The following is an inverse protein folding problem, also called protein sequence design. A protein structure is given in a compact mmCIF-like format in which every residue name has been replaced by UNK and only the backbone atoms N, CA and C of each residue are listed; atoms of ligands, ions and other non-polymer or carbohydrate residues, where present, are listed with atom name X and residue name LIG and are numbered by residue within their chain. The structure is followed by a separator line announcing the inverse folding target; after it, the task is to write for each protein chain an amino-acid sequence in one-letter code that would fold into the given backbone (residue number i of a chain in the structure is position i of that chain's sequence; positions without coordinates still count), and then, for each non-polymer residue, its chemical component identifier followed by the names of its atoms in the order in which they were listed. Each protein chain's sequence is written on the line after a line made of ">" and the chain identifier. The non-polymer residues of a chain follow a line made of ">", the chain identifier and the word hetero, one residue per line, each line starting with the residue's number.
data_IF_283937794251
#
_entry.id   IF_283937794251
#
_cell.length_a   1.000
_cell.length_b   1.000
_cell.length_c   1.000
_cell.angle_alpha   90.00
_cell.angle_beta   90.00
_cell.angle_gamma   90.00
#
_symmetry.space_group_name_H-M   'P 1'
#
loop_
_entity.id
_entity.type
_entity.pdbx_description
1 polymer ?
#
# COMPACT_ATOMS: atom_id res chain seq x y z
N UNK A 1 52.25 31.79 13.67
CA UNK A 1 51.47 32.07 12.50
C UNK A 1 51.12 30.43 12.24
N UNK A 2 52.08 29.23 12.23
CA UNK A 2 51.49 27.86 12.31
C UNK A 2 50.62 26.99 12.39
N UNK A 3 50.65 27.56 13.82
CA UNK A 3 49.32 26.66 14.47
C UNK A 3 47.67 26.76 13.96
N UNK A 4 47.39 28.30 13.87
CA UNK A 4 46.26 28.43 12.99
C UNK A 4 45.68 27.88 11.86
N UNK A 5 46.81 27.54 10.93
CA UNK A 5 46.29 26.96 9.89
C UNK A 5 46.23 25.66 9.99
N UNK A 6 46.69 24.76 10.56
CA UNK A 6 46.63 23.17 10.81
C UNK A 6 45.19 23.25 11.38
N UNK A 7 44.57 23.63 12.09
CA UNK A 7 43.25 23.02 13.15
C UNK A 7 42.08 23.66 12.20
N UNK A 8 42.58 24.46 10.98
CA UNK A 8 41.69 24.64 9.97
C UNK A 8 41.83 23.85 9.00
N UNK A 9 43.21 23.12 8.86
CA UNK A 9 43.25 21.63 7.73
C UNK A 9 42.09 20.84 8.21
N UNK A 10 42.37 20.61 9.87
CA UNK A 10 41.64 19.29 10.12
C UNK A 10 40.39 19.67 10.02
N UNK A 11 39.34 21.03 10.52
CA UNK A 11 38.00 21.06 10.37
C UNK A 11 37.76 21.04 9.04
N UNK A 12 38.35 21.56 8.02
CA UNK A 12 37.87 20.95 6.80
C UNK A 12 38.06 19.41 6.34
N UNK A 13 39.41 18.95 6.60
CA UNK A 13 39.27 17.62 6.93
C UNK A 13 38.04 16.62 7.39
N UNK A 14 37.55 17.10 8.35
CA UNK A 14 36.27 16.64 9.15
C UNK A 14 34.60 16.85 8.30
N UNK A 15 34.44 17.92 8.05
CA UNK A 15 33.89 18.49 7.42
C UNK A 15 33.48 17.93 5.69
N UNK A 16 34.77 17.30 5.18
CA UNK A 16 34.55 16.81 4.42
C UNK A 16 34.44 15.13 4.44
N UNK A 17 34.68 14.87 5.55
CA UNK A 17 34.20 13.19 5.54
C UNK A 17 33.32 13.17 6.06
N UNK A 18 32.33 14.15 6.89
CA UNK A 18 31.43 13.94 6.96
C UNK A 18 29.91 13.99 5.71
N UNK A 19 30.41 14.38 4.25
CA UNK A 19 29.68 14.79 3.25
C UNK A 19 29.85 13.05 2.42
N UNK A 20 30.94 12.81 2.94
CA UNK A 20 30.95 11.09 2.22
C UNK A 20 29.78 9.88 2.42
N UNK A 21 29.54 10.30 3.80
CA UNK A 21 28.47 9.41 4.71
C UNK A 21 27.03 9.57 4.31
N UNK A 22 26.51 10.43 3.23
CA UNK A 22 25.36 10.66 3.27
C UNK A 22 25.11 9.26 2.41
N UNK A 23 23.40 8.55 2.88
CA UNK A 23 23.32 7.72 1.61
C UNK A 23 22.93 8.15 0.70
N UNK A 24 23.31 8.21 -0.81
CA UNK A 24 22.60 8.82 -1.64
C UNK A 24 20.91 8.10 -2.01
N UNK A 25 20.11 8.64 -1.95
CA UNK A 25 18.98 8.74 -2.45
C UNK A 25 18.65 8.59 -3.91
N UNK A 26 19.25 7.46 -4.13
CA UNK A 26 18.99 7.43 -5.90
C UNK A 26 17.55 7.59 -5.96
N UNK A 27 17.45 8.76 -6.59
CA UNK A 27 15.95 8.96 -7.13
C UNK A 27 15.80 7.90 -8.29
N UNK A 28 15.10 7.01 -8.39
CA UNK A 28 14.74 6.01 -9.68
C UNK A 28 13.53 6.18 -10.11
N UNK A 29 14.08 7.43 -11.01
CA UNK A 29 12.78 8.54 -11.78
C UNK A 29 12.00 7.40 -12.51
N UNK A 30 13.47 7.00 -13.65
CA UNK A 30 12.89 6.70 -14.69
C UNK A 30 13.13 4.71 -14.25
N UNK A 31 12.63 4.34 -15.73
CA UNK A 31 12.72 2.37 -15.50
C UNK A 31 14.43 2.16 -15.41
N UNK A 32 15.07 2.43 -16.19
CA UNK A 32 16.62 2.05 -16.38
C UNK A 32 16.84 2.84 -14.85
N UNK A 33 16.66 3.63 -14.04
CA UNK A 33 17.33 3.75 -12.70
C UNK A 33 16.57 2.82 -11.68
N UNK A 34 15.70 2.56 -11.86
CA UNK A 34 14.71 1.65 -11.39
C UNK A 34 15.20 -0.20 -11.26
N UNK A 35 15.33 -0.42 -12.44
CA UNK A 35 16.07 -1.50 -12.74
C UNK A 35 17.57 -1.32 -12.38
N UNK A 36 18.07 -0.44 -12.60
CA UNK A 36 19.51 -0.28 -11.86
C UNK A 36 19.58 -0.85 -10.62
N UNK A 37 18.82 0.27 -9.59
CA UNK A 37 18.71 0.18 -7.93
C UNK A 37 18.14 -1.16 -7.60
N UNK A 38 17.57 -1.87 -8.12
CA UNK A 38 16.75 -3.06 -8.27
C UNK A 38 17.99 -4.16 -7.86
N UNK A 39 18.62 -4.33 -9.14
CA UNK A 39 19.72 -5.42 -9.19
C UNK A 39 20.46 -5.28 -8.80
N UNK A 40 21.46 -3.53 -8.34
CA UNK A 40 22.63 -3.48 -7.82
C UNK A 40 22.73 -2.75 -6.68
N UNK A 41 22.07 -1.55 -6.23
CA UNK A 41 22.43 -0.99 -5.13
C UNK A 41 21.02 -1.56 -4.16
N UNK A 42 19.87 -1.72 -4.01
CA UNK A 42 18.54 -2.45 -3.01
C UNK A 42 19.64 -3.72 -2.19
N UNK A 43 20.12 -2.89 -1.14
CA UNK A 43 20.26 -3.48 0.29
C UNK A 43 18.96 -4.06 0.79
N UNK A 44 18.42 -5.00 0.51
CA UNK A 44 17.08 -5.62 1.59
C UNK A 44 17.66 -6.19 2.96
N UNK A 45 18.41 -6.52 3.54
CA UNK A 45 18.82 -6.91 4.59
C UNK A 45 18.51 -8.15 5.00
N UNK A 46 17.96 -8.86 3.73
CA UNK A 46 17.57 -10.48 4.15
C UNK A 46 17.89 -11.12 3.50
N UNK A 47 17.48 -12.32 3.02
CA UNK A 47 17.75 -13.42 2.67
C UNK A 47 17.37 -13.45 1.01
N UNK A 48 17.97 -14.37 0.09
CA UNK A 48 17.36 -14.20 -1.39
C UNK A 48 17.94 -12.97 -2.40
N UNK A 49 17.15 -13.22 -3.55
CA UNK A 49 17.70 -12.22 -4.66
C UNK A 49 16.16 -11.27 -5.09
N UNK A 50 16.56 -9.97 -5.74
CA UNK A 50 15.27 -9.96 -7.23
C UNK A 50 16.35 -9.41 -7.79
N UNK A 51 15.61 -9.45 -8.88
CA UNK A 51 16.13 -9.15 -10.22
C UNK A 51 14.60 -8.53 -11.08
N UNK A 52 15.07 -7.42 -12.00
CA UNK A 52 14.31 -6.15 -12.54
C UNK A 52 14.88 -6.33 -13.98
N UNK A 53 14.00 -7.04 -14.75
CA UNK A 53 14.37 -6.76 -16.74
C UNK A 53 13.36 -5.58 -17.07
N UNK A 54 13.46 -4.75 -17.66
CA UNK A 54 13.40 -3.37 -18.71
C UNK A 54 12.82 -3.67 -19.47
N UNK A 55 11.41 -3.52 -20.16
CA UNK A 55 11.24 -3.33 -21.36
C UNK A 55 10.52 -2.14 -21.88
N UNK A 56 10.89 -1.33 -22.32
CA UNK A 56 10.56 0.51 -22.38
C UNK A 56 10.57 1.14 -21.45
N UNK A 57 8.81 1.50 -20.65
CA UNK A 57 8.96 2.32 -19.24
C UNK A 57 8.31 1.40 -18.59
N UNK A 58 8.27 0.21 -18.91
CA UNK A 58 7.94 -1.32 -17.97
C UNK A 58 9.42 -1.95 -17.11
N UNK A 59 9.18 -2.09 -15.83
CA UNK A 59 9.74 -2.76 -14.95
C UNK A 59 9.64 -4.10 -14.45
N UNK A 60 10.17 -5.49 -14.59
CA UNK A 60 9.56 -6.65 -14.34
C UNK A 60 10.14 -7.07 -13.74
N UNK A 61 9.90 -7.54 -11.89
CA UNK A 61 10.75 -7.82 -10.86
C UNK A 61 10.34 -9.38 -10.71
N UNK A 62 11.39 -10.28 -10.88
CA UNK A 62 11.24 -11.42 -10.23
C UNK A 62 11.64 -11.62 -9.44
N UNK A 63 12.28 -13.18 -8.70
CA UNK A 63 12.74 -13.44 -7.53
C UNK A 63 12.38 -13.54 -5.77
N UNK A 64 13.02 -13.93 -5.12
CA UNK A 64 12.52 -14.15 -4.03
C UNK A 64 13.70 -13.80 -2.88
N UNK A 65 13.11 -12.56 -1.88
CA UNK A 65 13.49 -12.47 -0.34
C UNK A 65 12.64 -12.17 0.68
N UNK A 66 13.45 -13.24 1.50
CA UNK A 66 12.93 -13.05 2.91
C UNK A 66 13.71 -12.44 3.80
N UNK A 67 12.44 -11.93 4.72
CA UNK A 67 13.07 -11.50 6.34
C UNK A 67 13.88 -9.79 5.89
N UNK A 68 13.47 -9.46 4.99
CA UNK A 68 13.91 -8.13 4.64
C UNK A 68 14.06 -6.75 6.03
N UNK A 69 14.71 -6.36 6.36
CA UNK A 69 14.97 -5.14 7.09
C UNK A 69 15.00 -3.79 6.81
N UNK A 70 14.92 -3.62 5.18
CA UNK A 70 14.55 -2.44 4.48
C UNK A 70 13.55 -2.35 3.72
N UNK A 71 12.96 -1.29 3.79
CA UNK A 71 12.03 -0.75 2.43
C UNK A 71 12.62 -0.72 1.43
N UNK A 72 12.08 -1.08 0.08
CA UNK A 72 12.14 -0.69 -0.91
C UNK A 72 11.75 0.12 -1.69
N UNK A 73 12.34 2.04 -1.71
CA UNK A 73 11.56 2.76 -1.84
C UNK A 73 11.65 2.80 -3.67
N UNK A 74 10.48 3.11 -4.42
CA UNK A 74 10.23 3.02 -5.38
C UNK A 74 9.60 4.70 -5.87
N UNK A 75 10.43 5.48 -6.90
CA UNK A 75 9.91 6.84 -7.19
C UNK A 75 9.20 6.81 -8.45
N UNK A 76 8.41 6.11 -8.69
CA UNK A 76 7.86 6.03 -9.94
C UNK A 76 7.64 7.53 -11.13
N UNK A 77 8.14 7.65 -11.74
CA UNK A 77 7.62 8.99 -12.80
C UNK A 77 6.11 8.23 -13.52
N UNK A 78 5.43 9.81 -14.07
CA UNK A 78 4.69 9.41 -15.22
C UNK A 78 4.80 8.67 -16.62
N UNK A 79 3.95 7.33 -16.60
CA UNK A 79 4.16 6.63 -17.86
C UNK A 79 5.18 5.31 -17.16
N UNK A 80 5.98 5.51 -16.10
CA UNK A 80 6.68 4.32 -15.86
C UNK A 80 5.93 3.09 -15.00
N UNK A 81 5.31 1.86 -15.42
CA UNK A 81 5.21 0.67 -14.56
C UNK A 81 5.98 -0.35 -14.02
N UNK A 82 5.84 -0.62 -13.32
CA UNK A 82 6.14 -1.87 -12.37
C UNK A 82 5.12 -2.85 -12.41
N UNK A 83 5.99 -3.78 -12.69
CA UNK A 83 5.23 -5.49 -12.62
C UNK A 83 5.73 -6.26 -12.02
N UNK A 84 5.15 -6.55 -10.96
CA UNK A 84 5.71 -7.31 -9.77
C UNK A 84 5.45 -8.94 -9.52
N UNK A 85 6.06 -9.97 -10.05
CA UNK A 85 6.40 -10.92 -9.91
C UNK A 85 6.83 -11.54 -8.64
N UNK A 86 7.74 -11.34 -8.04
CA UNK A 86 8.67 -11.63 -6.98
C UNK A 86 7.87 -11.87 -5.42
N UNK A 87 8.61 -12.87 -4.56
CA UNK A 87 8.07 -12.85 -3.73
C UNK A 87 8.61 -12.10 -2.52
N UNK A 88 8.25 -11.38 -1.71
CA UNK A 88 9.20 -10.98 -0.91
C UNK A 88 8.27 -10.27 0.31
N UNK A 89 9.06 -10.81 1.05
CA UNK A 89 8.54 -10.20 2.77
C UNK A 89 9.65 -10.27 3.94
N UNK A 90 8.69 -9.34 4.83
CA UNK A 90 10.05 -8.47 6.00
C UNK A 90 8.96 -8.13 7.46
N UNK A 91 10.15 -7.17 7.71
CA UNK A 91 9.32 -5.96 8.51
C UNK A 91 10.08 -4.88 8.57
N UNK A 92 10.24 -4.08 7.27
CA UNK A 92 10.30 -3.38 7.49
C UNK A 92 8.96 -2.43 7.16
N UNK A 93 8.76 -1.43 7.80
CA UNK A 93 7.72 -0.08 8.07
C UNK A 93 7.38 0.12 6.49
N UNK A 94 6.31 0.15 5.63
CA UNK A 94 6.49 0.18 4.60
C UNK A 94 7.22 -0.88 3.62
N UNK A 95 7.23 -1.53 3.30
CA UNK A 95 7.96 -2.50 2.58
C UNK A 95 8.28 -2.54 1.26
N UNK A 96 7.19 -2.28 0.28
CA UNK A 96 7.52 -1.48 -0.30
C UNK A 96 6.61 0.34 -0.16
N UNK A 97 7.76 1.36 -0.52
CA UNK A 97 7.23 2.53 -0.49
C UNK A 97 7.22 3.39 -1.73
N UNK A 98 6.56 3.70 -2.22
CA UNK A 98 5.93 4.44 -3.58
C UNK A 98 6.09 5.82 -3.21
N UNK A 99 7.48 6.10 -3.30
CA UNK A 99 7.90 7.89 -2.86
C UNK A 99 7.45 8.79 -4.33
N UNK A 100 8.20 9.41 -3.82
CA UNK A 100 8.66 10.64 -5.53
C UNK A 100 6.90 11.37 -5.52
N UNK A 101 6.58 12.48 -6.26
CA UNK A 101 5.75 13.28 -7.21
C UNK A 101 4.85 12.37 -8.12
N UNK A 102 6.06 11.57 -8.42
CA UNK A 102 5.57 10.93 -10.02
C UNK A 102 3.99 10.00 -9.99
N UNK A 103 3.70 10.11 -10.94
CA UNK A 103 2.35 9.16 -11.56
C UNK A 103 2.41 7.68 -11.97
N UNK A 104 3.49 7.00 -11.87
CA UNK A 104 3.70 5.50 -11.87
C UNK A 104 2.45 4.74 -11.60
N UNK A 105 2.80 3.91 -11.83
CA UNK A 105 1.83 2.53 -11.43
C UNK A 105 2.90 1.17 -11.04
N UNK A 106 2.36 1.02 -9.66
CA UNK A 106 3.01 -0.78 -8.75
C UNK A 106 1.77 -1.41 -9.09
N UNK A 107 2.22 -2.39 -10.14
CA UNK A 107 1.18 -3.73 -10.05
C UNK A 107 1.70 -5.12 -10.14
N UNK A 108 0.97 -5.37 -9.02
CA UNK A 108 0.70 -6.78 -8.46
C UNK A 108 0.34 -7.88 -9.02
N UNK A 109 1.10 -9.01 -9.93
CA UNK A 109 0.37 -9.70 -10.89
C UNK A 109 0.47 -11.37 -10.37
N UNK A 110 -0.02 -12.32 -11.25
CA UNK A 110 0.46 -13.56 -10.65
C UNK A 110 1.91 -14.01 -10.54
N UNK A 111 1.89 -14.54 -9.26
CA UNK A 111 2.98 -14.72 -8.90
C UNK A 111 3.89 -13.53 -7.83
N UNK A 112 3.51 -12.51 -7.94
CA UNK A 112 3.95 -11.59 -7.04
C UNK A 112 3.23 -11.83 -5.33
N UNK A 113 4.16 -11.82 -4.43
CA UNK A 113 3.92 -11.91 -3.11
C UNK A 113 4.43 -11.03 -2.13
N UNK A 114 3.86 -10.19 -1.33
CA UNK A 114 4.16 -9.03 -1.01
C UNK A 114 4.00 -9.44 0.68
N UNK A 115 4.65 -9.84 1.96
CA UNK A 115 4.18 -10.21 3.20
C UNK A 115 4.57 -9.11 4.26
N UNK A 116 4.39 -8.09 5.05
CA UNK A 116 4.70 -7.52 5.82
C UNK A 116 4.42 -7.65 7.41
N UNK A 117 5.43 -8.02 8.37
CA UNK A 117 4.67 -7.90 9.81
C UNK A 117 4.78 -6.59 10.43
N UNK A 118 5.22 -5.72 9.78
CA UNK A 118 5.33 -4.37 10.40
C UNK A 118 4.29 -3.67 10.29
N UNK A 119 3.82 -2.26 10.40
CA UNK A 119 2.82 -1.31 10.42
C UNK A 119 1.99 -1.62 9.09
N UNK A 120 2.81 -1.31 7.99
CA UNK A 120 2.37 -1.29 6.41
C UNK A 120 3.09 -1.91 5.25
N UNK A 121 2.32 -2.85 4.77
CA UNK A 121 3.22 -3.67 3.59
C UNK A 121 3.01 -2.96 2.56
N UNK A 122 2.33 -2.24 1.47
CA UNK A 122 2.85 -1.14 0.62
C UNK A 122 2.50 0.35 1.10
N UNK A 123 3.18 0.61 0.79
CA UNK A 123 2.85 2.32 1.47
C UNK A 123 2.99 3.52 0.51
N UNK A 124 1.99 4.31 0.03
CA UNK A 124 1.94 5.52 -1.38
C UNK A 124 1.94 6.53 -0.33
N UNK A 125 2.76 7.06 0.18
CA UNK A 125 2.63 8.48 0.91
C UNK A 125 1.78 9.50 0.45
N UNK A 126 2.11 10.82 1.58
CA UNK A 126 1.33 12.08 0.85
C UNK A 126 1.81 12.84 -0.25
N UNK A 127 3.08 12.89 -0.32
CA UNK A 127 4.18 13.54 -1.38
C UNK A 127 3.84 12.52 -2.62
N UNK A 128 2.79 11.47 -2.74
CA UNK A 128 3.08 10.55 -3.84
C UNK A 128 1.90 10.56 -4.59
N UNK A 129 1.70 10.10 -5.84
CA UNK A 129 0.63 9.96 -6.64
C UNK A 129 0.86 8.80 -7.49
N UNK A 130 1.25 7.44 -6.97
CA UNK A 130 1.20 6.32 -7.94
C UNK A 130 -0.16 5.80 -7.77
N UNK A 131 -0.40 5.10 -8.52
CA UNK A 131 -1.12 3.87 -8.70
C UNK A 131 -1.09 2.26 -8.49
N UNK A 132 -1.48 1.82 -7.77
CA UNK A 132 -1.60 0.75 -6.85
C UNK A 132 -2.59 -0.25 -7.68
N UNK A 133 -1.97 -1.48 -8.71
CA UNK A 133 -3.02 -2.20 -9.22
C UNK A 133 -2.79 -3.92 -8.87
N UNK A 134 -3.66 -4.45 -8.52
CA UNK A 134 -3.60 -6.02 -8.13
C UNK A 134 -4.66 -6.93 -9.34
N UNK A 135 -3.59 -7.44 -9.75
CA UNK A 135 -4.37 -8.20 -11.10
C UNK A 135 -3.25 -9.75 -11.31
N UNK A 136 -3.37 -10.01 -9.86
CA UNK A 136 -3.36 -11.57 -9.38
C UNK A 136 -2.95 -11.95 -8.42
N UNK A 137 -1.14 -10.77 -7.51
CA UNK A 137 -0.62 -11.48 -7.04
C UNK A 137 -1.41 -11.08 -5.61
N UNK A 138 -0.66 -11.19 -4.48
CA UNK A 138 -1.11 -11.45 -2.84
C UNK A 138 -0.13 -9.89 -2.11
N UNK A 139 -1.52 -9.10 -1.88
CA UNK A 139 -0.74 -8.45 -0.52
C UNK A 139 -1.22 -8.82 0.77
N UNK A 140 -0.15 -8.95 1.56
CA UNK A 140 -0.76 -9.46 3.08
C UNK A 140 0.04 -8.50 4.11
N UNK A 141 -0.48 -7.92 5.20
CA UNK A 141 -0.20 -8.07 6.11
C UNK A 141 -0.53 -8.73 7.51
N UNK A 142 0.80 -9.30 8.35
CA UNK A 142 0.29 -10.11 9.60
C UNK A 142 1.00 -9.24 10.87
N UNK A 143 1.07 -7.66 10.94
CA UNK A 143 1.26 -7.04 12.09
C UNK A 143 -0.08 -6.66 12.86
N UNK A 144 -0.21 -6.45 13.96
CA UNK A 144 -1.21 -6.08 14.50
C UNK A 144 -1.50 -4.99 13.99
N UNK A 145 -2.55 -3.94 14.10
CA UNK A 145 -3.08 -2.81 13.33
C UNK A 145 -2.47 -2.78 12.75
N UNK A 146 -1.98 -3.29 11.52
CA UNK A 146 -1.56 -3.46 10.08
C UNK A 146 -2.33 -3.10 9.07
N UNK A 147 -1.78 -2.68 8.20
CA UNK A 147 -2.34 -2.10 6.92
C UNK A 147 -1.89 -3.08 5.37
N UNK A 148 -2.15 -3.69 5.22
CA UNK A 148 -1.44 -4.17 3.53
C UNK A 148 -1.41 -3.67 2.75
N UNK A 149 -2.02 -2.56 2.34
CA UNK A 149 -1.98 -1.26 1.80
C UNK A 149 -2.76 0.02 2.22
N UNK A 150 -1.60 0.90 2.57
CA UNK A 150 -2.19 2.35 3.20
C UNK A 150 -1.53 3.75 2.26
N UNK A 151 -2.45 4.16 1.80
CA UNK A 151 -2.29 5.18 0.46
C UNK A 151 -3.11 6.15 1.36
N UNK A 152 -2.11 7.39 1.44
CA UNK A 152 -1.65 8.64 2.69
C UNK A 152 -2.18 9.71 1.03
N UNK A 153 -1.66 9.37 0.05
CA UNK A 153 -1.34 9.99 -1.27
C UNK A 153 -2.99 10.78 -1.60
N UNK A 154 -2.82 12.07 -1.83
CA UNK A 154 -3.87 12.83 -2.48
C UNK A 154 -4.62 12.47 -3.78
N UNK A 155 -5.87 11.73 -4.45
CA UNK A 155 -6.26 11.55 -5.38
C UNK A 155 -5.33 9.82 -5.48
N UNK A 156 -5.14 8.99 -4.93
CA UNK A 156 -4.53 8.13 -4.98
C UNK A 156 -5.70 7.06 -5.64
N UNK A 157 -5.09 5.93 -6.52
CA UNK A 157 -5.71 5.16 -7.00
C UNK A 157 -5.32 3.55 -7.10
N UNK A 158 -6.28 2.90 -6.23
CA UNK A 158 -6.32 1.54 -6.00
C UNK A 158 -7.08 1.04 -6.88
N UNK A 159 -6.88 -0.57 -7.35
CA UNK A 159 -7.45 -1.11 -8.40
C UNK A 159 -7.21 -2.60 -7.80
N UNK A 160 -8.35 -3.40 -7.78
CA UNK A 160 -8.17 -4.90 -6.94
C UNK A 160 -9.18 -5.58 -8.43
N UNK A 161 -8.44 -5.92 -9.41
CA UNK A 161 -9.13 -6.50 -10.53
C UNK A 161 -9.11 -8.39 -10.25
N UNK A 162 -7.83 -9.09 -9.89
CA UNK A 162 -7.49 -10.32 -9.62
C UNK A 162 -6.97 -11.21 -8.61
N UNK A 163 -6.32 -9.79 -7.64
CA UNK A 163 -5.33 -9.67 -6.70
C UNK A 163 -6.25 -9.96 -5.31
N UNK A 164 -5.01 -10.48 -4.28
CA UNK A 164 -5.89 -10.87 -2.87
C UNK A 164 -5.32 -9.69 -1.80
N UNK A 165 -6.00 -8.46 -1.70
CA UNK A 165 -5.77 -8.02 -0.12
C UNK A 165 -5.82 -8.77 1.27
N UNK A 166 -5.13 -9.21 1.97
CA UNK A 166 -5.44 -9.07 3.05
C UNK A 166 -4.50 -8.69 4.81
N UNK A 167 -5.21 -8.75 5.48
CA UNK A 167 -4.92 -7.97 6.59
C UNK A 167 -5.17 -9.67 7.38
N UNK A 168 -4.20 -9.90 8.24
CA UNK A 168 -4.70 -11.74 9.27
C UNK A 168 -3.64 -10.99 10.42
N UNK A 169 -3.39 -9.58 10.61
CA UNK A 169 -2.94 -9.22 12.06
C UNK A 169 -4.34 -8.89 12.92
N UNK A 170 -4.31 -9.07 14.09
CA UNK A 170 -5.49 -8.23 15.22
C UNK A 170 -5.63 -6.41 14.57
N UNK A 171 -6.86 -6.03 14.76
CA UNK A 171 -7.33 -4.80 14.37
C UNK A 171 -6.51 -4.80 12.62
N UNK A 172 -6.18 -5.41 12.26
CA UNK A 172 -5.64 -5.25 10.85
C UNK A 172 -6.54 -4.43 9.70
N UNK A 173 -5.98 -4.15 8.64
CA UNK A 173 -6.94 -3.46 7.80
C UNK A 173 -6.24 -3.97 6.61
N UNK A 174 -7.30 -4.07 5.54
CA UNK A 174 -6.43 -4.79 4.10
C UNK A 174 -6.24 -3.39 3.63
N UNK A 175 -7.13 -2.87 2.94
CA UNK A 175 -7.22 -1.18 2.20
C UNK A 175 -7.37 -0.03 3.04
N UNK A 176 -6.72 0.96 3.53
CA UNK A 176 -6.65 2.35 4.14
C UNK A 176 -6.37 3.36 3.26
N UNK A 177 -7.28 3.91 2.96
CA UNK A 177 -7.49 4.96 2.53
C UNK A 177 -7.95 6.39 3.18
N UNK A 178 -6.39 7.15 3.24
CA UNK A 178 -6.45 8.14 3.74
C UNK A 178 -6.13 9.77 2.86
N UNK A 179 -5.65 9.47 2.18
CA UNK A 179 -5.62 10.64 1.75
C UNK A 179 -7.01 11.50 0.46
N UNK A 180 -7.12 12.81 0.67
CA UNK A 180 -8.14 13.02 -0.08
C UNK A 180 -8.69 12.97 -1.62
N UNK A 181 -10.08 12.58 -1.70
CA UNK A 181 -10.26 12.28 -3.02
C UNK A 181 -9.36 10.92 -3.66
N UNK A 182 -9.09 10.45 -2.94
CA UNK A 182 -8.56 8.82 -3.35
C UNK A 182 -9.89 7.85 -3.81
N UNK A 183 -9.57 6.93 -4.43
CA UNK A 183 -10.36 6.28 -5.47
C UNK A 183 -9.89 4.93 -5.26
N UNK A 184 -11.02 3.84 -4.71
CA UNK A 184 -10.68 2.44 -4.67
C UNK A 184 -11.64 1.94 -5.90
N UNK A 185 -11.40 0.67 -6.55
CA UNK A 185 -12.21 0.02 -7.55
C UNK A 185 -11.67 -1.61 -7.06
N UNK A 186 -12.72 -2.35 -6.79
CA UNK A 186 -12.70 -4.14 -6.77
C UNK A 186 -13.77 -4.31 -8.04
N UNK A 187 -13.21 -4.90 -8.49
CA UNK A 187 -13.78 -5.48 -10.20
C UNK A 187 -13.38 -6.79 -10.01
N UNK A 188 -13.19 -7.58 -9.48
CA UNK A 188 -12.48 -9.03 -8.68
C UNK A 188 -12.14 -9.44 -7.43
N UNK A 189 -11.23 -10.80 -7.82
CA UNK A 189 -9.99 -11.05 -7.00
C UNK A 189 -10.90 -10.72 -5.17
N UNK A 190 -9.94 -10.62 -4.13
CA UNK A 190 -10.60 -10.60 -2.85
C UNK A 190 -10.22 -9.56 -1.90
N UNK A 191 -10.65 -8.59 -1.28
CA UNK A 191 -9.93 -7.77 -0.12
C UNK A 191 -10.43 -7.94 1.16
N UNK A 192 -9.80 -8.50 2.22
CA UNK A 192 -10.25 -8.78 3.55
C UNK A 192 -9.26 -8.71 4.53
N UNK A 193 -10.26 -9.11 6.13
CA UNK A 193 -9.39 -8.98 6.52
C UNK A 193 -9.78 -10.65 7.34
N UNK A 194 -8.78 -11.17 8.06
CA UNK A 194 -9.08 -12.69 8.61
C UNK A 194 -8.94 -12.81 10.36
N UNK A 195 -8.02 -11.81 10.80
CA UNK A 195 -8.97 -11.49 11.78
C UNK A 195 -9.94 -11.66 12.85
N UNK A 196 -10.16 -12.41 13.57
CA UNK A 196 -11.59 -12.19 14.03
C UNK A 196 -11.82 -10.80 15.19
N UNK A 197 -10.78 -9.91 15.18
CA UNK A 197 -11.04 -8.79 15.71
C UNK A 197 -12.36 -7.67 15.72
N UNK A 198 -12.72 -7.34 16.72
CA UNK A 198 -13.80 -6.07 16.52
C UNK A 198 -13.67 -4.69 15.99
N UNK A 199 -12.44 -4.97 15.32
CA UNK A 199 -11.94 -3.35 15.27
C UNK A 199 -11.29 -3.79 13.59
N UNK A 200 -11.38 -4.87 13.05
CA UNK A 200 -10.46 -5.04 11.73
C UNK A 200 -11.22 -4.46 10.72
N UNK A 201 -11.12 -4.10 9.71
CA UNK A 201 -11.56 -3.49 8.37
C UNK A 201 -11.47 -3.78 7.10
N UNK A 202 -12.20 -4.22 6.57
CA UNK A 202 -11.24 -4.71 5.20
C UNK A 202 -10.60 -3.63 4.31
N UNK A 203 -12.06 -2.59 4.32
CA UNK A 203 -11.85 -1.21 3.30
C UNK A 203 -11.80 -0.33 4.82
N UNK A 204 -10.93 0.55 4.60
CA UNK A 204 -11.03 1.60 5.43
C UNK A 204 -10.75 2.96 5.41
N UNK A 205 -12.09 3.79 5.00
CA UNK A 205 -11.60 5.04 4.20
C UNK A 205 -12.15 6.76 5.41
N UNK A 206 -11.02 6.67 5.63
CA UNK A 206 -10.98 8.66 6.87
C UNK A 206 -10.96 9.57 5.86
N UNK A 207 -10.96 9.46 4.40
CA UNK A 207 -10.88 10.86 3.63
C UNK A 207 -11.53 11.95 2.97
N UNK A 208 -12.07 12.72 2.96
CA UNK A 208 -12.63 13.33 2.48
C UNK A 208 -13.17 13.14 0.57
N UNK A 209 -14.14 13.15 0.06
CA UNK A 209 -14.38 13.03 -1.15
C UNK A 209 -13.95 11.58 -1.86
N UNK A 210 -13.13 10.89 -1.04
CA UNK A 210 -12.99 9.13 -1.38
C UNK A 210 -14.09 8.42 -2.40
N UNK A 211 -13.92 7.63 -3.44
CA UNK A 211 -15.01 7.12 -4.22
C UNK A 211 -14.49 5.70 -4.04
N UNK A 212 -15.34 4.64 -3.39
CA UNK A 212 -15.05 2.82 -3.74
C UNK A 212 -15.91 2.53 -4.50
N UNK A 213 -15.79 2.33 -5.17
CA UNK A 213 -16.73 1.52 -6.75
C UNK A 213 -16.71 -0.50 -6.57
N UNK A 214 -17.40 -0.82 -6.74
CA UNK A 214 -17.31 -2.72 -6.55
C UNK A 214 -17.99 -3.00 -7.18
N UNK A 215 -17.23 -3.23 -8.18
CA UNK A 215 -17.85 -4.35 -9.65
C UNK A 215 -17.91 -5.91 -9.67
N UNK A 216 -17.27 -6.06 -8.91
CA UNK A 216 -17.20 -7.55 -8.67
C UNK A 216 -16.16 -7.82 -7.33
N UNK A 217 -15.58 -9.43 -7.13
CA UNK A 217 -14.92 -9.53 -6.00
C UNK A 217 -15.86 -9.63 -4.72
N UNK A 218 -14.61 -10.29 -4.09
CA UNK A 218 -15.04 -10.58 -2.15
C UNK A 218 -14.62 -9.39 -1.24
N UNK A 219 -15.31 -8.79 -0.54
CA UNK A 219 -15.02 -7.82 0.06
C UNK A 219 -15.49 -8.39 2.05
N UNK A 220 -14.96 -8.97 2.85
CA UNK A 220 -15.06 -9.39 3.89
C UNK A 220 -14.25 -9.08 5.07
N UNK A 221 -14.93 -8.66 6.17
CA UNK A 221 -14.36 -8.60 7.81
C UNK A 221 -14.96 -9.09 8.93
N UNK A 222 -14.34 -8.87 10.33
CA UNK A 222 -14.81 -9.48 11.03
C UNK A 222 -15.57 -8.28 11.80
N UNK A 223 -15.24 -6.83 11.68
CA UNK A 223 -16.47 -5.97 12.25
C UNK A 223 -16.56 -4.87 10.59
N UNK A 224 -16.00 -4.04 10.14
CA UNK A 224 -16.47 -3.43 9.06
C UNK A 224 -15.76 -3.85 7.89
N UNK A 225 -16.89 -4.62 6.60
CA UNK A 225 -16.24 -4.60 5.07
C UNK A 225 -15.86 -3.58 4.79
N UNK A 226 -16.77 -2.58 4.81
CA UNK A 226 -16.38 -0.85 4.33
C UNK A 226 -16.30 0.10 5.49
N UNK A 227 -15.55 0.58 5.91
CA UNK A 227 -15.91 1.69 7.00
C UNK A 227 -15.52 2.98 6.04
N UNK A 228 -16.73 4.15 6.28
CA UNK A 228 -16.60 5.08 5.50
C UNK A 228 -16.40 6.49 6.90
N UNK A 229 -15.16 7.25 6.58
CA UNK A 229 -15.43 8.16 7.94
C UNK A 229 -14.98 9.60 7.27
N UNK A 230 -14.95 9.76 6.61
CA UNK A 230 -14.49 11.11 5.51
C UNK A 230 -15.92 11.73 4.98
N UNK A 231 -16.23 13.12 4.72
CA UNK A 231 -16.55 13.85 4.83
C UNK A 231 -17.18 13.74 2.67
N UNK A 232 -18.15 13.40 2.73
CA UNK A 232 -18.57 13.26 1.24
C UNK A 232 -18.04 12.29 0.36
N UNK A 233 -17.73 11.20 1.20
CA UNK A 233 -17.02 9.88 0.65
C UNK A 233 -18.06 9.16 0.15
N UNK A 234 -17.98 8.14 -0.61
CA UNK A 234 -18.94 7.54 -2.04
C UNK A 234 -18.70 6.37 -1.69
N UNK A 235 -19.43 5.58 -1.04
CA UNK A 235 -19.31 3.68 -2.06
C UNK A 235 -20.61 3.75 -2.91
N UNK A 236 -20.00 3.13 -4.23
CA UNK A 236 -21.08 2.24 -5.50
C UNK A 236 -20.92 0.83 -5.61
N UNK A 237 -21.63 0.52 -5.27
CA UNK A 237 -21.96 -1.44 -5.45
C UNK A 237 -22.72 -1.63 -6.76
N UNK A 238 -22.09 -1.85 -7.60
CA UNK A 238 -22.61 -2.61 -8.43
C UNK A 238 -22.81 -4.01 -9.13
N UNK A 239 -22.04 -4.47 -8.53
CA UNK A 239 -21.74 -6.17 -8.35
C UNK A 239 -20.81 -6.66 -7.32
N UNK A 240 -20.28 -8.26 -7.08
CA UNK A 240 -19.89 -8.32 -5.91
C UNK A 240 -19.91 -9.15 -4.72
N UNK A 241 -20.15 -9.03 -3.82
CA UNK A 241 -20.15 -9.72 -2.61
C UNK A 241 -19.50 -8.66 -1.55
N UNK A 242 -19.41 -7.78 -0.74
CA UNK A 242 -19.47 -7.68 0.60
C UNK A 242 -19.81 -8.07 1.92
N UNK A 243 -19.33 -8.45 2.30
CA UNK A 243 -19.72 -9.81 3.54
C UNK A 243 -18.98 -9.13 5.32
N UNK A 244 -19.97 -9.04 6.22
CA UNK A 244 -19.00 -9.65 7.44
C UNK A 244 -19.16 -10.94 8.38
N UNK A 245 -17.89 -11.31 8.72
CA UNK A 245 -17.92 -12.50 9.93
C UNK A 245 -18.56 -12.36 11.24
N UNK A 246 -18.55 -10.97 11.37
CA UNK A 246 -18.73 -10.57 12.86
C UNK A 246 -20.44 -10.59 13.36
N UNK A 247 -20.39 -11.48 14.22
CA UNK A 247 -22.27 -12.05 14.87
C UNK A 247 -22.58 -10.75 15.80
N UNK A 248 -22.07 -9.84 16.30
CA UNK A 248 -22.08 -9.11 17.36
C UNK A 248 -21.86 -7.58 16.47
N UNK A 249 -20.88 -7.33 16.25
CA UNK A 249 -20.19 -6.27 16.07
C UNK A 249 -19.97 -5.65 13.83
N UNK A 250 -20.73 -6.75 13.18
CA UNK A 250 -20.24 -7.38 11.54
C UNK A 250 -21.25 -5.85 10.81
N UNK A 251 -20.68 -4.77 10.14
CA UNK A 251 -21.55 -3.52 9.22
C UNK A 251 -20.72 -4.53 8.06
N UNK A 252 -21.69 -4.77 6.64
CA UNK A 252 -21.15 -4.65 5.52
C UNK A 252 -20.78 -3.16 5.24
N UNK A 253 -21.57 -2.08 5.11
CA UNK A 253 -20.96 -0.97 4.92
C UNK A 253 -21.13 0.12 5.97
N UNK A 254 -20.34 0.78 6.91
CA UNK A 254 -20.60 1.73 8.13
C UNK A 254 -20.27 3.10 7.46
N UNK A 255 -20.89 4.19 7.99
CA UNK A 255 -20.85 5.25 8.09
C UNK A 255 -21.04 6.41 8.88
N UNK A 256 -19.76 6.71 9.52
CA UNK A 256 -19.57 7.40 10.75
C UNK A 256 -20.24 8.76 10.56
N UNK A 257 -20.95 8.76 12.37
CA UNK A 257 -21.56 9.81 12.74
C UNK A 257 -20.96 11.13 11.57
N UNK A 258 -19.56 11.57 12.01
CA UNK A 258 -18.58 12.53 11.18
C UNK A 258 -18.76 12.34 9.84
N UNK A 259 -18.59 11.81 9.23
CA UNK A 259 -18.89 11.33 7.43
C UNK A 259 -19.91 12.20 6.89
N UNK A 260 -20.14 13.56 7.16
CA UNK A 260 -21.22 14.57 6.50
C UNK A 260 -21.89 13.90 5.58
N UNK A 261 -21.89 14.29 4.50
CA UNK A 261 -22.80 14.17 3.19
C UNK A 261 -22.23 12.56 2.79
N UNK A 262 -21.51 11.74 2.84
CA UNK A 262 -21.74 10.08 2.96
C UNK A 262 -22.62 9.66 2.23
N UNK A 263 -22.50 9.14 1.00
CA UNK A 263 -23.36 8.28 0.22
C UNK A 263 -23.09 6.49 0.01
N UNK A 264 -23.96 6.14 -0.21
CA UNK A 264 -23.82 4.39 -0.56
C UNK A 264 -24.99 4.65 -1.70
N UNK A 265 -24.42 4.50 -2.83
CA UNK A 265 -25.49 3.89 -4.11
C UNK A 265 -24.98 2.57 -4.17
N UNK A 266 -26.43 1.38 -4.20
CA UNK A 266 -26.25 0.30 -4.62
C UNK A 266 -27.08 -0.27 -5.91
N UNK A 267 -26.60 -0.90 -6.60
CA UNK A 267 -27.10 -1.24 -7.89
C UNK A 267 -27.32 -2.47 -8.33
N UNK A 268 -26.45 -3.55 -7.80
CA UNK A 268 -26.33 -5.02 -7.66
C UNK A 268 -25.42 -5.48 -6.66
N UNK A 269 -24.94 -6.71 -6.70
CA UNK A 269 -24.10 -7.44 -5.60
C UNK A 269 -24.86 -7.90 -4.43
N UNK A 270 -24.38 -8.52 -3.62
CA UNK A 270 -24.68 -8.63 -2.14
C UNK A 270 -24.12 -8.20 -1.13
N UNK A 271 -24.47 -7.53 0.11
CA UNK A 271 -24.52 -7.05 1.36
C UNK A 271 -25.05 -7.57 2.33
N UNK A 272 -23.94 -8.16 3.16
CA UNK A 272 -24.70 -9.13 4.05
C UNK A 272 -23.76 -8.46 5.67
N UNK A 273 -24.73 -7.77 7.01
CA UNK A 273 -24.15 -7.50 8.07
C UNK A 273 -24.49 -8.57 8.32
N UNK A 274 -23.75 -9.05 9.18
CA UNK A 274 -24.01 -10.67 10.49
C UNK A 274 -24.42 -9.74 11.97
N UNK A 275 -23.44 -8.25 11.86
CA UNK A 275 -23.66 -7.93 13.51
C UNK A 275 -25.25 -7.60 13.82
N UNK A 276 -25.18 -7.58 14.66
CA UNK A 276 -26.30 -7.21 15.95
C UNK A 276 -26.03 -5.85 16.74
N UNK A 277 -24.77 -5.39 15.91
CA UNK A 277 -24.89 -3.92 16.75
C UNK A 277 -25.88 -3.06 16.24
N UNK A 278 -27.14 -2.61 16.66
CA UNK A 278 -28.39 -1.26 16.26
C UNK A 278 -27.48 0.20 16.65
N UNK A 279 -27.16 0.47 15.58
CA UNK A 279 -26.27 2.16 15.40
C UNK A 279 -27.42 2.76 16.24
#
# INVERSE_FOLDING_TARGET
>A
MKKRSLVLLLVALWIMGLLVFMPKMAHAASADDLTFQINHTYAHGGTGTLSATQSGNTVTVTGAVTHATQSLNLALDAGVKVIWQAVFSGSANGLINLSGSGKGTFEVVKGGVITSSAQVTVYNPPSSSCQIQLDGGEVTNTGEEGAAIRSNAAKAKVTVKNGRVTATGKNGTAISLAGSGSSLEVSGGRVGVSSDSVLGHAIFSGAATTTITVDGGIINAYRDAIYLGGDNATVKVNGGEIRTDGGAVGTGIYIAAGAGNAKVGVKGGKIYSLGSEQN
#
